data_IF_130001224479
#
_entry.id   IF_130001224479
#
_cell.length_a   1.000
_cell.length_b   1.000
_cell.length_c   1.000
_cell.angle_alpha   90.00
_cell.angle_beta   90.00
_cell.angle_gamma   90.00
#
_symmetry.space_group_name_H-M   'P 1'
#
loop_
_entity.id
_entity.type
_entity.pdbx_description
1 polymer ?
#
# COMPACT_ATOMS: atom_id res chain seq x y z
N UNK A 1 17.53 -14.99 18.75
CA UNK A 1 16.90 -14.74 17.47
C UNK A 1 16.37 -13.85 17.66
N UNK A 2 15.76 -13.58 17.74
CA UNK A 2 15.22 -12.59 17.39
C UNK A 2 15.87 -11.28 17.84
N UNK A 3 16.43 -11.30 18.44
CA UNK A 3 17.39 -9.92 18.59
C UNK A 3 17.82 -9.26 17.43
N UNK A 4 17.91 -10.21 16.32
CA UNK A 4 18.28 -9.24 15.41
C UNK A 4 17.35 -8.65 14.62
N UNK A 5 15.86 -8.81 15.04
CA UNK A 5 14.93 -7.69 14.84
C UNK A 5 14.86 -6.58 15.54
N UNK A 6 15.43 -6.88 16.84
CA UNK A 6 15.24 -6.09 18.29
C UNK A 6 16.61 -4.87 18.00
N UNK A 7 17.84 -5.25 17.29
CA UNK A 7 18.76 -4.21 17.23
C UNK A 7 18.48 -3.39 16.08
N UNK A 8 17.80 -3.94 14.92
CA UNK A 8 17.18 -3.37 13.54
C UNK A 8 16.19 -1.85 13.84
N UNK A 9 15.37 -2.23 15.31
CA UNK A 9 14.66 -1.30 15.23
C UNK A 9 14.92 -0.01 16.43
N UNK A 10 14.85 0.87 15.78
CA UNK A 10 15.08 2.04 16.55
C UNK A 10 13.65 3.09 17.14
N UNK A 11 13.87 3.68 18.03
CA UNK A 11 12.45 4.50 17.95
C UNK A 11 12.46 5.45 16.62
N UNK A 12 12.97 6.04 15.96
CA UNK A 12 13.29 6.86 14.84
C UNK A 12 12.50 5.64 13.95
N UNK A 13 13.05 4.59 13.97
CA UNK A 13 12.59 3.26 12.51
C UNK A 13 11.00 3.43 12.50
N UNK A 14 10.92 2.81 14.23
CA UNK A 14 9.65 2.49 14.54
C UNK A 14 8.76 3.51 14.14
N UNK A 15 9.01 5.00 14.87
CA UNK A 15 7.97 5.88 14.39
C UNK A 15 7.55 6.17 12.35
N UNK A 16 9.05 6.22 12.15
CA UNK A 16 8.76 6.20 10.33
C UNK A 16 8.37 5.38 10.05
N UNK A 17 7.67 4.08 10.49
CA UNK A 17 6.94 3.14 9.74
C UNK A 17 5.96 3.28 10.19
N UNK A 18 5.42 3.88 11.35
CA UNK A 18 4.15 3.81 12.02
C UNK A 18 3.52 5.27 11.06
N UNK A 19 4.41 5.81 11.04
CA UNK A 19 3.89 6.83 9.47
C UNK A 19 3.72 6.94 8.71
N UNK A 20 4.29 6.42 8.03
CA UNK A 20 3.96 5.05 6.83
C UNK A 20 2.78 4.88 6.55
N UNK A 21 3.00 3.58 7.74
CA UNK A 21 1.06 2.55 7.96
C UNK A 21 0.21 3.97 7.92
N UNK A 22 0.59 4.67 8.31
CA UNK A 22 -1.04 5.55 8.81
C UNK A 22 -1.31 6.19 6.97
N UNK A 23 -0.45 6.79 6.87
CA UNK A 23 -0.51 7.31 5.42
C UNK A 23 -1.18 6.71 4.45
N UNK A 24 -0.59 4.85 4.74
CA UNK A 24 -1.31 4.31 3.66
C UNK A 24 -2.41 3.85 3.91
N UNK A 25 -2.92 3.71 4.98
CA UNK A 25 -4.11 3.75 5.34
C UNK A 25 -5.34 4.55 5.12
N UNK A 26 -4.47 5.83 5.46
CA UNK A 26 -5.31 6.91 4.83
C UNK A 26 -6.10 6.89 2.98
N UNK A 27 -4.83 6.49 2.84
CA UNK A 27 -4.82 6.52 1.48
C UNK A 27 -5.83 5.56 1.11
N UNK A 28 -5.76 4.81 1.57
CA UNK A 28 -6.76 3.40 1.16
C UNK A 28 -7.97 3.70 1.26
N UNK A 29 -8.38 4.85 2.11
CA UNK A 29 -9.40 5.09 2.76
C UNK A 29 -9.84 6.25 1.79
N UNK A 30 -9.22 6.32 1.23
CA UNK A 30 -9.61 7.61 0.63
C UNK A 30 -9.78 7.53 -0.97
N UNK A 31 -9.37 6.29 -1.78
CA UNK A 31 -9.50 5.45 -2.86
C UNK A 31 -11.32 5.58 -2.88
N UNK A 32 -11.72 6.07 -4.06
CA UNK A 32 -13.15 5.24 -4.83
C UNK A 32 -13.00 3.82 -4.24
N UNK A 33 -14.43 3.50 -4.13
CA UNK A 33 -14.63 1.88 -4.01
C UNK A 33 -13.92 0.98 -4.53
N UNK A 34 -14.20 1.13 -5.95
CA UNK A 34 -13.83 -0.29 -6.89
C UNK A 34 -12.92 0.11 -6.86
N UNK A 35 -11.74 1.10 -7.03
CA UNK A 35 -10.17 0.90 -6.61
C UNK A 35 -9.73 0.02 -5.29
N UNK A 36 -10.70 0.54 -4.28
CA UNK A 36 -10.15 0.06 -2.78
C UNK A 36 -10.50 -1.19 -2.96
N UNK A 37 -11.43 -1.55 -3.33
CA UNK A 37 -11.84 -3.21 -3.06
C UNK A 37 -11.00 -4.14 -4.13
N UNK A 38 -10.53 -3.99 -5.04
CA UNK A 38 -9.45 -4.02 -6.01
C UNK A 38 -8.38 -4.02 -5.74
N UNK A 39 -7.65 -3.36 -4.81
CA UNK A 39 -6.17 -3.39 -4.26
C UNK A 39 -6.54 -4.34 -3.01
N UNK A 40 -7.27 -3.97 -2.13
CA UNK A 40 -7.81 -4.85 -1.41
C UNK A 40 -7.84 -6.35 -1.04
N UNK A 41 -8.52 -6.66 -2.47
CA UNK A 41 -8.48 -8.39 -2.69
C UNK A 41 -6.94 -8.85 -3.39
N UNK A 42 -6.35 -7.47 -3.86
CA UNK A 42 -5.22 -8.41 -4.86
C UNK A 42 -3.83 -8.20 -3.26
N UNK A 43 -4.18 -7.26 -2.17
CA UNK A 43 -2.90 -6.99 -1.61
C UNK A 43 -2.93 -7.95 -0.30
N UNK A 44 -4.19 -7.42 0.09
CA UNK A 44 -4.54 -8.24 1.76
C UNK A 44 -5.20 -9.69 1.59
N UNK A 45 -5.94 -9.78 0.65
CA UNK A 45 -6.32 -11.52 0.05
C UNK A 45 -6.08 -11.96 -0.59
N UNK A 46 -5.17 -11.25 -1.28
CA UNK A 46 -4.16 -12.38 -2.11
C UNK A 46 -4.47 -13.24 -3.14
N UNK A 47 -5.80 -12.28 -3.86
CA UNK A 47 -6.59 -13.13 -4.74
C UNK A 47 -5.87 -13.24 -6.08
N UNK A 48 -5.81 -13.73 -7.03
CA UNK A 48 -5.27 -13.38 -8.27
C UNK A 48 -6.17 -12.45 -9.28
N UNK A 49 -5.96 -12.22 -9.76
CA UNK A 49 -6.78 -11.25 -11.23
C UNK A 49 -7.98 -11.87 -11.50
N UNK A 50 -7.71 -13.11 -11.72
CA UNK A 50 -8.94 -13.93 -12.53
C UNK A 50 -9.99 -14.22 -11.24
N UNK A 51 -9.64 -14.33 -9.87
CA UNK A 51 -10.75 -14.07 -8.72
C UNK A 51 -11.02 -13.22 -8.31
N UNK A 52 -10.27 -11.76 -8.45
CA UNK A 52 -10.99 -10.76 -8.36
C UNK A 52 -12.08 -10.63 -9.71
N UNK A 53 -11.49 -10.63 -10.64
CA UNK A 53 -12.40 -10.35 -12.14
C UNK A 53 -13.77 -11.18 -11.46
N UNK A 54 -13.90 -12.21 -11.17
CA UNK A 54 -15.03 -13.02 -11.17
C UNK A 54 -15.78 -12.12 -9.80
N UNK A 55 -15.13 -11.98 -8.67
CA UNK A 55 -15.66 -11.64 -7.33
C UNK A 55 -16.14 -10.07 -7.48
N UNK A 56 -15.31 -9.11 -8.76
CA UNK A 56 -15.71 -7.74 -8.92
C UNK A 56 -17.17 -8.07 -9.87
N UNK A 57 -17.14 -8.82 -10.30
CA UNK A 57 -17.87 -9.23 -11.63
C UNK A 57 -17.73 -7.98 -13.09
N UNK A 58 -16.69 -7.98 -13.45
CA UNK A 58 -15.62 -7.42 -14.40
C UNK A 58 -14.32 -8.11 -15.21
N UNK A 59 -14.45 -7.87 -16.08
CA UNK A 59 -12.84 -8.16 -17.09
C UNK A 59 -11.92 -7.91 -16.27
N UNK A 60 -11.28 -8.99 -16.97
CA UNK A 60 -9.81 -8.86 -16.02
C UNK A 60 -8.64 -7.59 -16.58
N UNK A 61 -8.76 -7.01 -17.70
CA UNK A 61 -8.40 -5.42 -17.62
C UNK A 61 -8.76 -4.48 -17.07
N UNK A 62 -10.20 -4.87 -16.60
CA UNK A 62 -10.81 -3.71 -15.62
C UNK A 62 -9.86 -3.88 -13.93
N UNK A 63 -9.73 -5.15 -14.02
CA UNK A 63 -9.04 -5.38 -12.51
C UNK A 63 -7.63 -4.61 -12.40
N UNK A 64 -6.94 -4.84 -13.53
CA UNK A 64 -5.41 -4.35 -13.97
C UNK A 64 -5.50 -2.78 -13.69
N UNK A 65 -6.52 -1.92 -14.41
CA UNK A 65 -6.79 -0.79 -14.43
C UNK A 65 -7.03 -0.13 -13.08
N UNK A 66 -8.06 -1.25 -12.22
CA UNK A 66 -8.10 -0.48 -10.94
C UNK A 66 -7.13 -1.02 -10.02
N UNK A 67 -6.65 -1.70 -10.18
CA UNK A 67 -5.06 -2.11 -9.20
C UNK A 67 -3.76 -0.91 -9.40
N UNK A 68 -4.17 -1.09 -11.28
CA UNK A 68 -2.97 -0.11 -11.13
C UNK A 68 -3.60 1.45 -10.57
N UNK A 69 -4.16 1.65 -10.98
CA UNK A 69 -5.14 3.52 -10.43
C UNK A 69 -4.69 3.36 -8.66
N UNK A 70 -4.89 2.29 -7.98
CA UNK A 70 -5.55 2.26 -6.72
C UNK A 70 -3.56 2.53 -6.30
N UNK A 71 -2.73 1.65 -6.74
CA UNK A 71 -1.13 1.94 -6.40
C UNK A 71 -0.77 3.20 -6.50
N UNK A 72 -1.02 3.35 -8.11
CA UNK A 72 -0.57 5.33 -8.32
C UNK A 72 -0.99 6.12 -6.97
N UNK A 73 -2.05 6.21 -6.65
CA UNK A 73 -2.88 6.75 -5.89
C UNK A 73 -2.36 6.80 -4.21
N UNK A 74 -2.28 5.66 -3.69
CA UNK A 74 -1.19 5.52 -2.62
C UNK A 74 0.43 5.54 -2.64
N UNK A 75 0.53 5.15 -3.75
CA UNK A 75 2.42 5.49 -4.00
C UNK A 75 2.49 7.20 -4.01
N UNK A 76 1.45 8.13 -4.68
CA UNK A 76 1.54 9.35 -4.77
C UNK A 76 1.47 10.49 -2.97
N UNK A 77 0.50 9.48 -2.14
CA UNK A 77 0.58 10.00 -0.99
C UNK A 77 1.85 9.61 -0.02
N UNK A 78 2.55 8.14 -0.52
CA UNK A 78 3.64 7.61 0.64
C UNK A 78 4.97 8.39 -0.30
N UNK A 79 4.86 8.35 -1.50
CA UNK A 79 6.15 9.11 -1.66
C UNK A 79 7.25 10.37 -0.99
N UNK A 80 6.28 11.82 -1.10
CA UNK A 80 7.10 12.28 -0.20
C UNK A 80 7.70 11.91 1.42
N UNK A 81 7.12 11.46 1.60
CA UNK A 81 7.65 10.95 3.21
C UNK A 81 8.99 9.95 2.62
N UNK A 82 8.62 8.88 1.82
CA UNK A 82 9.96 8.58 1.36
C UNK A 82 11.18 9.40 1.21
N UNK A 83 10.75 10.12 0.13
CA UNK A 83 11.85 11.13 -0.25
C UNK A 83 12.65 12.11 1.02
N UNK A 84 11.37 12.72 1.78
CA UNK A 84 11.80 13.80 3.12
C UNK A 84 12.94 12.28 3.81
N UNK A 85 12.68 11.52 4.33
CA UNK A 85 13.77 10.38 4.98
C UNK A 85 15.02 10.36 4.14
N UNK A 86 15.17 9.81 2.73
CA UNK A 86 16.00 9.70 2.01
C UNK A 86 16.83 11.08 2.16
N UNK A 87 15.88 12.26 1.82
CA UNK A 87 17.15 13.32 1.79
C UNK A 87 17.63 14.17 3.26
N UNK A 88 17.20 13.53 3.96
CA UNK A 88 17.53 13.88 5.52
C UNK A 88 19.18 13.26 5.80
N UNK A 89 19.37 12.56 4.79
CA UNK A 89 20.57 11.69 5.06
C UNK A 89 22.18 12.29 4.00
N UNK A 90 21.25 13.45 3.17
CA UNK A 90 22.20 14.24 2.31
C UNK A 90 22.73 15.32 3.24
#
# INVERSE_FOLDING_TARGET
>A
MDHELTTQETPETVLAAQEIAHVVNAAMEALPEDLRQAVTLREIEGLSYEEIASAMNCPIGTVRSRIFRAREAISAKVRPLLENQSGKRW
#
